data_IF_393381306423
#
_entry.id   IF_393381306423
#
_cell.length_a   1.000
_cell.length_b   1.000
_cell.length_c   1.000
_cell.angle_alpha   90.00
_cell.angle_beta   90.00
_cell.angle_gamma   90.00
#
_symmetry.space_group_name_H-M   'P 1'
#
loop_
_entity.id
_entity.type
_entity.pdbx_description
1 polymer ?
#
# COMPACT_ATOMS: atom_id res chain seq x y z
N UNK A 1 2.51 12.31 19.98
CA UNK A 1 3.38 12.10 19.07
C UNK A 1 3.93 10.55 19.25
N UNK A 2 3.90 9.59 18.51
CA UNK A 2 5.40 8.85 18.85
C UNK A 2 6.33 8.60 17.40
N UNK A 3 7.27 8.66 17.93
CA UNK A 3 8.61 8.50 16.72
C UNK A 3 9.20 7.47 17.27
N UNK A 4 9.53 6.84 16.30
CA UNK A 4 10.39 5.74 16.24
C UNK A 4 11.90 5.68 15.30
N UNK A 5 12.92 5.27 15.90
CA UNK A 5 14.16 4.97 15.00
C UNK A 5 13.18 3.60 13.78
N UNK A 6 13.80 4.23 12.90
CA UNK A 6 13.09 3.30 11.67
C UNK A 6 14.51 1.89 11.32
N UNK A 7 14.01 0.82 11.58
CA UNK A 7 15.02 -0.14 11.74
C UNK A 7 16.20 0.25 12.59
N UNK A 8 17.56 0.12 11.33
CA UNK A 8 18.64 0.30 11.73
C UNK A 8 19.45 1.39 10.43
N UNK A 9 18.23 2.19 10.02
CA UNK A 9 18.48 3.05 9.53
C UNK A 9 18.78 4.89 9.66
N UNK A 10 18.70 5.20 10.88
CA UNK A 10 18.90 6.36 11.41
C UNK A 10 17.66 7.33 11.63
N UNK A 11 16.84 6.97 10.47
CA UNK A 11 15.89 7.82 10.39
C UNK A 11 14.64 7.58 11.48
N UNK A 12 14.38 9.24 11.86
CA UNK A 12 13.65 9.20 13.12
C UNK A 12 11.63 9.52 11.97
N UNK A 13 11.00 8.55 12.36
CA UNK A 13 9.85 8.74 11.44
C UNK A 13 8.31 9.09 12.60
N UNK A 14 7.91 9.57 12.61
CA UNK A 14 6.12 9.32 13.02
C UNK A 14 6.13 8.15 13.04
N UNK A 15 5.40 7.41 14.08
CA UNK A 15 4.99 6.02 13.92
C UNK A 15 3.43 6.22 12.84
N UNK A 16 3.56 7.49 12.07
CA UNK A 16 1.96 7.60 11.39
C UNK A 16 2.77 8.02 9.69
N UNK A 17 2.65 7.34 8.69
CA UNK A 17 3.24 8.10 7.36
C UNK A 17 1.95 8.01 6.78
N UNK A 18 2.21 9.02 5.50
CA UNK A 18 1.51 9.24 4.52
C UNK A 18 1.79 8.36 3.50
N UNK A 19 0.65 7.80 2.70
CA UNK A 19 0.56 7.06 1.31
C UNK A 19 0.20 8.03 0.29
N UNK A 20 0.98 8.36 -0.46
CA UNK A 20 0.70 9.26 -1.33
C UNK A 20 0.08 8.67 -2.82
N UNK A 21 -0.85 7.46 -2.78
CA UNK A 21 -1.20 6.94 -4.12
C UNK A 21 -2.54 7.84 -4.16
N UNK A 22 -3.49 8.04 -2.94
CA UNK A 22 -4.73 8.38 -3.23
C UNK A 22 -4.67 9.68 -3.85
N UNK A 23 -3.54 11.18 -3.48
CA UNK A 23 -3.33 11.96 -3.97
C UNK A 23 -3.60 12.58 -5.76
N UNK A 24 -2.78 11.16 -6.49
CA UNK A 24 -3.21 11.08 -8.00
C UNK A 24 -5.13 11.23 -8.58
N UNK A 25 -5.83 11.16 -7.65
CA UNK A 25 -6.97 11.29 -7.82
C UNK A 25 -7.43 12.67 -7.55
N UNK A 26 -7.22 13.89 -6.91
CA UNK A 26 -7.17 15.36 -6.25
C UNK A 26 -6.22 16.06 -7.20
N UNK A 27 -6.90 17.20 -7.33
CA UNK A 27 -5.67 18.34 -8.13
C UNK A 27 -4.60 18.70 -7.46
N UNK A 28 -3.59 19.39 -7.77
CA UNK A 28 -2.75 19.42 -7.53
C UNK A 28 -2.40 20.37 -6.13
N UNK A 29 -3.06 21.32 -6.52
CA UNK A 29 -3.21 22.75 -5.18
C UNK A 29 -4.42 21.66 -4.09
N UNK A 30 -5.09 20.73 -4.01
CA UNK A 30 -5.75 20.15 -2.83
C UNK A 30 -4.27 18.71 -2.11
N UNK A 31 -3.56 18.32 -3.27
CA UNK A 31 -2.44 17.82 -3.00
C UNK A 31 -1.75 18.38 -1.89
N UNK A 32 -0.98 19.71 -2.13
CA UNK A 32 -0.02 20.44 -1.94
C UNK A 32 -0.87 20.87 -0.07
N UNK A 33 -1.74 21.30 -0.06
CA UNK A 33 -2.89 21.72 0.64
C UNK A 33 -3.00 20.37 1.41
N UNK A 34 -3.40 19.69 1.42
CA UNK A 34 -3.32 18.27 2.43
C UNK A 34 -1.86 17.67 2.77
N UNK A 35 -0.91 17.87 2.10
CA UNK A 35 0.43 17.24 2.31
C UNK A 35 1.25 18.00 3.35
N UNK A 36 0.86 19.23 3.07
CA UNK A 36 1.20 20.44 4.51
C UNK A 36 0.38 20.35 5.65
N UNK A 37 -0.95 20.09 5.82
CA UNK A 37 -1.79 19.73 6.48
C UNK A 37 -1.44 18.46 7.15
N UNK A 38 -0.99 17.74 6.31
CA UNK A 38 -0.37 16.37 7.19
C UNK A 38 0.97 16.71 7.90
N UNK A 39 2.26 17.37 6.99
CA UNK A 39 3.31 17.34 7.56
C UNK A 39 3.35 18.35 9.29
N UNK A 40 2.72 19.27 8.70
CA UNK A 40 2.31 20.79 10.23
C UNK A 40 1.81 19.96 11.15
N UNK A 41 0.83 18.94 10.83
CA UNK A 41 0.30 17.54 11.79
C UNK A 41 0.97 17.04 12.61
N UNK A 42 2.40 16.67 11.94
CA UNK A 42 3.51 16.01 12.76
C UNK A 42 3.98 14.38 11.80
N UNK A 43 3.36 14.41 10.75
CA UNK A 43 3.53 13.03 9.80
C UNK A 43 5.04 13.79 8.75
N UNK A 44 5.67 13.58 9.20
CA UNK A 44 7.21 13.50 8.69
C UNK A 44 7.73 12.38 7.51
N UNK A 45 6.84 10.95 7.32
CA UNK A 45 7.10 9.79 6.23
C UNK A 45 5.70 10.13 5.10
N UNK A 46 6.48 10.18 4.13
CA UNK A 46 5.62 10.16 2.90
C UNK A 46 5.84 9.02 1.94
N UNK A 47 5.15 8.50 1.50
CA UNK A 47 5.22 7.21 0.23
C UNK A 47 4.21 7.49 -1.13
N UNK A 48 5.47 7.36 -1.93
CA UNK A 48 4.80 7.76 -3.23
C UNK A 48 5.69 6.49 -4.02
N UNK A 49 5.25 6.62 -5.54
CA UNK A 49 5.65 5.53 -6.63
C UNK A 49 6.27 6.49 -7.88
N UNK A 50 6.82 5.82 -8.67
CA UNK A 50 6.97 6.31 -9.88
C UNK A 50 5.77 5.94 -10.61
N UNK A 51 5.15 4.27 -10.33
CA UNK A 51 4.10 4.31 -10.97
C UNK A 51 2.52 4.81 -10.42
N UNK A 52 2.98 5.66 -9.61
CA UNK A 52 1.26 6.80 -9.10
C UNK A 52 1.41 7.80 -9.89
N UNK A 53 1.43 8.13 -11.41
CA UNK A 53 0.72 8.79 -12.26
C UNK A 53 1.58 10.02 -12.19
N UNK A 54 1.09 11.19 -11.74
CA UNK A 54 1.33 12.48 -11.14
C UNK A 54 1.76 12.95 -9.45
N UNK A 55 1.56 11.68 -8.45
CA UNK A 55 2.04 12.02 -7.43
C UNK A 55 3.11 12.45 -6.90
N UNK A 56 4.53 11.94 -7.69
CA UNK A 56 5.43 12.58 -7.25
C UNK A 56 5.68 13.92 -7.72
N UNK A 57 5.26 14.29 -8.71
CA UNK A 57 5.28 15.77 -9.08
C UNK A 57 4.25 17.01 -7.65
N UNK A 58 3.33 16.02 -7.16
CA UNK A 58 2.53 16.83 -6.07
C UNK A 58 2.99 16.92 -5.00
N UNK A 59 3.98 15.89 -4.70
CA UNK A 59 4.70 15.87 -3.92
C UNK A 59 5.83 16.74 -3.43
N UNK A 60 6.82 16.66 -5.09
CA UNK A 60 7.49 17.59 -5.41
C UNK A 60 7.42 19.31 -5.14
N UNK A 61 6.03 19.29 -5.61
CA UNK A 61 5.35 20.57 -5.67
C UNK A 61 4.88 20.99 -4.06
N UNK A 62 4.52 20.08 -3.48
CA UNK A 62 4.46 20.22 -1.58
C UNK A 62 5.83 20.73 -0.86
N UNK A 63 6.62 19.83 -1.44
CA UNK A 63 7.95 19.66 -0.72
C UNK A 63 9.51 20.77 -0.84
N UNK A 64 9.31 21.32 -2.30
CA UNK A 64 10.38 21.97 -2.50
C UNK A 64 10.33 22.96 -1.76
N UNK A 65 11.61 23.25 -1.12
CA UNK A 65 11.78 24.17 0.07
C UNK A 65 12.17 23.91 1.11
N UNK A 66 11.30 22.56 1.51
CA UNK A 66 11.00 21.81 2.87
C UNK A 66 11.56 20.58 2.93
N UNK A 67 12.51 20.11 1.95
CA UNK A 67 12.99 18.87 2.11
C UNK A 67 13.64 18.13 3.44
N UNK A 68 14.08 18.97 4.03
CA UNK A 68 14.69 18.50 5.15
C UNK A 68 13.64 18.37 6.37
N UNK A 69 12.64 18.74 5.96
CA UNK A 69 11.40 18.91 7.21
C UNK A 69 10.95 16.70 6.94
N UNK A 70 11.02 15.95 5.90
CA UNK A 70 10.71 15.22 5.81
C UNK A 70 11.37 13.88 5.48
N UNK A 71 11.08 12.49 5.56
CA UNK A 71 11.48 11.21 5.36
C UNK A 71 11.08 10.97 3.54
N UNK A 72 11.47 10.60 2.38
CA UNK A 72 10.58 10.24 1.34
C UNK A 72 10.78 9.10 1.02
N UNK A 73 9.78 8.40 0.77
CA UNK A 73 9.98 6.73 -0.27
C UNK A 73 9.16 6.82 -1.24
N UNK A 74 10.24 6.64 -2.33
CA UNK A 74 9.26 6.64 -3.73
C UNK A 74 10.56 5.03 -4.33
N UNK A 75 9.05 4.20 -5.48
CA UNK A 75 9.31 3.26 -5.57
C UNK A 75 9.98 3.26 -7.41
N UNK A 76 10.89 2.25 -7.77
CA UNK A 76 10.75 1.59 -9.23
C UNK A 76 10.36 0.26 -9.47
N UNK A 77 9.58 0.56 -10.78
CA UNK A 77 8.82 -1.05 -11.37
C UNK A 77 9.85 -1.01 -12.30
N UNK A 78 11.62 -0.99 -12.40
CA UNK A 78 12.28 -1.37 -13.36
C UNK A 78 13.12 -2.52 -13.03
N UNK A 79 13.22 -3.59 -14.32
CA UNK A 79 13.40 -5.05 -13.94
C UNK A 79 14.80 -5.08 -14.88
N UNK A 80 15.43 -4.06 -15.46
CA UNK A 80 16.82 -3.86 -15.73
C UNK A 80 17.78 -2.66 -14.78
N UNK A 81 18.67 -2.70 -15.05
CA UNK A 81 20.11 -1.62 -14.52
C UNK A 81 19.09 -0.01 -15.05
N UNK A 82 19.22 -0.08 -16.61
CA UNK A 82 19.26 1.02 -17.06
C UNK A 82 17.44 1.36 -17.05
N UNK A 83 16.70 0.85 -16.93
CA UNK A 83 15.29 1.31 -16.44
C UNK A 83 15.35 1.62 -15.04
N UNK A 84 16.41 1.32 -13.94
CA UNK A 84 16.53 1.56 -12.50
C UNK A 84 16.96 3.37 -12.82
N UNK A 85 18.26 3.41 -13.25
CA UNK A 85 18.62 4.60 -13.63
C UNK A 85 17.52 5.77 -14.06
N UNK A 86 16.81 5.53 -15.52
CA UNK A 86 15.83 6.03 -15.94
C UNK A 86 14.74 6.47 -14.87
N UNK A 87 13.99 5.58 -13.73
CA UNK A 87 13.24 5.51 -12.91
C UNK A 87 13.69 6.76 -12.14
N UNK A 88 15.10 6.76 -11.12
CA UNK A 88 15.80 7.12 -10.83
C UNK A 88 15.78 8.92 -10.38
N UNK A 89 16.19 9.43 -12.31
CA UNK A 89 16.84 10.32 -12.74
C UNK A 89 15.48 11.52 -12.70
N UNK A 90 14.40 10.25 -13.04
CA UNK A 90 12.62 10.63 -12.75
C UNK A 90 11.83 11.01 -11.93
N UNK A 91 12.37 10.07 -10.68
CA UNK A 91 11.75 10.26 -9.61
C UNK A 91 12.47 11.81 -8.75
N UNK A 92 14.11 11.84 -8.75
CA UNK A 92 14.37 12.85 -8.49
C UNK A 92 14.19 14.37 -9.55
N UNK A 93 13.85 14.36 -10.41
CA UNK A 93 13.63 15.47 -11.33
C UNK A 93 11.79 15.77 -10.84
N UNK A 94 11.29 15.00 -10.77
CA UNK A 94 9.85 14.90 -10.53
C UNK A 94 9.69 15.67 -8.58
N UNK A 95 10.15 14.94 -8.14
CA UNK A 95 10.25 15.17 -6.82
C UNK A 95 11.11 16.55 -6.35
N UNK A 96 11.47 17.06 -7.20
CA UNK A 96 12.98 18.72 -6.85
C UNK A 96 13.24 18.20 -5.89
N UNK A 97 14.34 17.01 -5.92
CA UNK A 97 14.85 16.97 -4.55
C UNK A 97 16.26 16.30 -5.12
N UNK A 98 17.20 16.10 -4.56
CA UNK A 98 18.72 15.50 -5.10
C UNK A 98 19.06 14.21 -4.48
N UNK A 99 17.75 13.98 -3.29
CA UNK A 99 18.39 12.26 -2.86
C UNK A 99 16.99 12.06 -2.23
N UNK A 100 17.26 11.14 -2.09
CA UNK A 100 15.82 10.04 -1.51
C UNK A 100 15.91 9.08 -0.77
N UNK A 101 15.05 9.10 0.46
CA UNK A 101 15.89 8.44 1.87
C UNK A 101 15.74 7.11 1.65
N UNK A 102 14.54 6.66 0.76
CA UNK A 102 14.10 5.42 0.98
C UNK A 102 13.43 5.29 -0.47
N UNK A 103 14.81 4.11 -1.27
CA UNK A 103 14.47 4.03 -2.94
C UNK A 103 14.27 2.60 -2.73
N UNK A 104 12.56 2.07 -3.35
CA UNK A 104 12.32 0.59 -3.30
C UNK A 104 11.64 -0.08 -4.48
N UNK A 105 12.35 -1.16 -4.77
CA UNK A 105 11.95 -1.85 -5.54
C UNK A 105 10.34 -2.68 -5.51
N UNK A 106 9.54 -1.63 -6.65
CA UNK A 106 8.34 -2.26 -6.82
C UNK A 106 7.54 -3.33 -7.02
N UNK A 107 7.25 -3.96 -5.90
CA UNK A 107 6.92 -5.64 -5.81
C UNK A 107 7.36 -6.51 -6.98
N UNK A 108 8.70 -6.71 -7.30
CA UNK A 108 9.25 -7.49 -8.40
C UNK A 108 8.73 -9.08 -7.45
N UNK A 109 9.42 -10.06 -8.92
CA UNK A 109 8.64 -11.39 -8.81
C UNK A 109 9.40 -12.18 -8.46
N UNK A 110 11.15 -11.17 -8.06
CA UNK A 110 12.63 -12.35 -6.99
C UNK A 110 12.78 -11.19 -5.90
N UNK A 111 13.83 -11.60 -5.56
CA UNK A 111 14.38 -10.96 -4.68
C UNK A 111 15.31 -10.05 -5.35
N UNK A 112 16.15 -8.91 -5.62
CA UNK A 112 17.24 -8.44 -6.47
C UNK A 112 18.30 -8.55 -5.65
N UNK A 113 19.85 -9.12 -5.87
CA UNK A 113 20.77 -9.21 -4.91
C UNK A 113 22.09 -8.13 -5.94
N UNK A 114 23.19 -8.36 -5.00
CA UNK A 114 24.19 -8.06 -6.01
C UNK A 114 24.69 -9.30 -6.88
N UNK A 115 25.02 -8.39 -8.05
CA UNK A 115 25.36 -9.50 -8.89
C UNK A 115 24.50 -10.04 -9.86
N UNK A 116 23.20 -9.94 -9.63
CA UNK A 116 22.34 -10.91 -10.18
C UNK A 116 22.31 -10.27 -11.76
N UNK A 117 21.51 -10.58 -13.11
CA UNK A 117 21.42 -10.12 -13.89
C UNK A 117 20.66 -9.42 -14.07
N UNK A 118 20.08 -9.06 -13.59
CA UNK A 118 19.35 -7.78 -13.78
C UNK A 118 20.27 -6.81 -13.34
N UNK A 119 20.81 -6.52 -12.71
CA UNK A 119 21.79 -5.62 -12.35
C UNK A 119 21.28 -4.47 -11.51
N UNK A 120 19.80 -4.82 -11.26
CA UNK A 120 19.18 -3.86 -10.25
C UNK A 120 20.04 -3.28 -8.98
N UNK A 121 19.76 -4.32 -8.12
CA UNK A 121 20.97 -4.05 -7.02
C UNK A 121 22.10 -3.65 -7.02
N UNK A 122 22.90 -4.27 -8.10
CA UNK A 122 24.28 -3.17 -7.91
C UNK A 122 23.80 -1.48 -8.57
N UNK A 123 22.54 -1.29 -9.13
CA UNK A 123 22.64 -0.02 -9.81
C UNK A 123 22.15 0.71 -8.78
N UNK A 124 21.37 0.10 -7.79
CA UNK A 124 20.56 0.58 -6.65
C UNK A 124 22.45 1.30 -5.17
N UNK A 125 22.93 0.03 -5.55
CA UNK A 125 24.38 0.38 -4.41
C UNK A 125 25.38 1.46 -5.20
N UNK A 126 25.35 1.69 -6.64
CA UNK A 126 25.89 2.73 -7.61
C UNK A 126 24.92 4.19 -7.00
N UNK A 127 23.58 3.99 -6.96
CA UNK A 127 22.75 5.31 -6.83
C UNK A 127 22.82 6.30 -5.39
N UNK A 128 23.06 4.65 -4.29
CA UNK A 128 23.74 5.36 -2.55
C UNK A 128 25.13 5.61 -2.59
N UNK A 129 26.07 5.33 -3.08
CA UNK A 129 27.46 5.60 -3.10
C UNK A 129 27.47 7.22 -4.01
N UNK A 130 26.55 7.76 -4.91
CA UNK A 130 26.29 8.84 -5.55
C UNK A 130 25.63 9.50 -4.49
N UNK A 131 25.11 8.98 -3.33
CA UNK A 131 24.31 9.93 -2.75
C UNK A 131 22.41 10.34 -3.03
N UNK A 132 22.77 9.85 -4.30
CA UNK A 132 21.34 9.98 -4.63
C UNK A 132 20.00 9.18 -3.86
N UNK A 133 20.17 8.43 -3.23
CA UNK A 133 19.25 7.15 -2.57
C UNK A 133 20.23 7.21 -0.85
N UNK A 134 19.89 7.03 0.33
CA UNK A 134 19.86 6.98 1.38
C UNK A 134 20.24 4.93 1.64
N UNK A 135 18.95 4.46 1.49
CA UNK A 135 18.30 3.15 1.67
C UNK A 135 17.96 2.93 1.09
N UNK A 136 18.27 1.67 0.69
CA UNK A 136 18.41 0.40 -0.42
C UNK A 136 16.82 -0.36 0.09
N UNK A 137 15.54 -0.43 -0.42
CA UNK A 137 14.36 -1.36 0.02
C UNK A 137 13.16 -1.62 -1.04
N UNK A 138 12.94 -2.97 -0.03
CA UNK A 138 12.09 -3.33 -1.31
C UNK A 138 10.22 -3.23 -0.96
N UNK A 139 9.36 -3.63 -1.67
CA UNK A 139 7.95 -3.66 -1.65
C UNK A 139 7.96 -4.72 -2.49
N UNK A 140 6.46 -5.87 -1.34
CA UNK A 140 6.20 -7.05 -2.25
C UNK A 140 4.66 -6.84 -1.64
N UNK A 141 4.04 -8.28 -2.78
CA UNK A 141 2.91 -8.62 -2.07
C UNK A 141 2.64 -10.40 -1.85
N UNK A 142 4.17 -10.72 -2.10
CA UNK A 142 4.37 -12.04 -1.87
C UNK A 142 5.49 -12.65 -0.67
N UNK A 143 4.57 -13.71 0.36
CA UNK A 143 5.27 -13.87 1.39
C UNK A 143 6.68 -14.00 1.36
N UNK A 144 6.93 -15.30 0.12
CA UNK A 144 8.14 -15.66 -0.19
C UNK A 144 9.18 -14.77 -0.84
N UNK A 145 8.57 -14.04 -1.38
CA UNK A 145 10.33 -12.94 -1.55
C UNK A 145 10.43 -11.92 -0.51
N UNK A 146 9.23 -11.68 0.45
CA UNK A 146 9.32 -10.99 0.93
C UNK A 146 10.22 -11.46 2.48
N UNK A 147 10.30 -12.41 3.30
CA UNK A 147 10.92 -13.59 3.53
C UNK A 147 12.37 -13.70 3.18
N UNK A 148 12.48 -14.00 1.73
CA UNK A 148 13.96 -14.00 1.10
C UNK A 148 14.40 -12.48 1.00
N UNK A 149 13.96 -11.48 1.33
CA UNK A 149 14.51 -9.93 1.64
C UNK A 149 14.86 -10.09 2.55
N UNK A 150 14.03 -10.99 3.49
CA UNK A 150 14.44 -10.78 5.29
C UNK A 150 15.86 -11.18 5.33
N UNK A 151 15.74 -12.16 4.84
CA UNK A 151 16.58 -13.69 5.32
C UNK A 151 17.99 -13.17 4.50
N UNK A 152 18.27 -12.17 3.44
CA UNK A 152 19.31 -11.63 2.81
C UNK A 152 20.25 -10.66 3.66
N UNK A 153 19.18 -10.11 4.55
CA UNK A 153 20.23 -9.01 4.98
C UNK A 153 20.34 -7.23 4.14
N UNK A 154 20.11 -7.50 3.01
CA UNK A 154 20.42 -6.68 1.77
C UNK A 154 19.55 -5.56 2.37
N UNK A 155 17.96 -5.14 2.56
CA UNK A 155 16.95 -3.98 2.28
C UNK A 155 17.32 -3.49 4.00
N UNK A 156 16.99 -2.02 3.82
CA UNK A 156 16.75 -1.60 4.68
C UNK A 156 15.52 -1.69 5.36
N UNK A 157 14.33 -1.81 4.83
CA UNK A 157 12.75 -1.83 5.15
C UNK A 157 12.18 -2.34 3.77
N UNK A 158 11.53 -3.30 4.65
CA UNK A 158 10.03 -4.01 3.54
C UNK A 158 8.76 -2.99 3.79
N UNK A 159 8.51 -2.65 2.86
CA UNK A 159 6.86 -2.83 2.25
C UNK A 159 6.21 -3.71 2.38
N UNK A 160 5.28 -4.22 3.06
CA UNK A 160 4.22 -5.34 3.29
C UNK A 160 2.83 -5.04 3.30
N UNK A 161 1.63 -5.42 2.86
CA UNK A 161 0.52 -5.10 3.23
C UNK A 161 0.32 -5.90 4.31
N UNK A 162 -0.11 -4.64 5.67
CA UNK A 162 -0.78 -5.57 6.48
C UNK A 162 -1.88 -4.26 7.53
N UNK A 163 -2.61 -5.13 8.42
CA UNK A 163 -3.93 -4.34 9.06
C UNK A 163 -4.23 -5.60 9.78
N UNK A 164 -5.15 -5.03 10.74
CA UNK A 164 -5.55 -6.26 11.91
C UNK A 164 -6.08 -7.38 11.15
N UNK A 165 -6.48 -7.82 10.14
CA UNK A 165 -6.83 -8.66 9.44
C UNK A 165 -5.69 -9.70 8.98
N UNK A 166 -4.48 -9.20 9.19
CA UNK A 166 -2.82 -9.70 9.38
C UNK A 166 -2.93 -11.15 10.05
N UNK A 167 -2.49 -12.33 9.09
CA UNK A 167 -2.31 -13.80 10.00
C UNK A 167 -1.03 -13.98 10.55
N UNK A 168 -0.80 -15.10 11.19
CA UNK A 168 0.41 -15.42 11.31
C UNK A 168 1.62 -15.28 10.40
N UNK A 169 1.81 -15.71 9.40
CA UNK A 169 2.65 -15.61 8.15
C UNK A 169 2.83 -13.90 8.44
N UNK A 170 1.99 -13.13 8.76
CA UNK A 170 2.02 -11.64 8.06
C UNK A 170 2.99 -11.11 9.22
N UNK A 171 2.67 -11.43 10.63
CA UNK A 171 3.03 -10.78 12.02
C UNK A 171 4.78 -11.38 12.36
N UNK A 172 5.13 -12.57 11.05
CA UNK A 172 6.40 -13.08 11.32
C UNK A 172 7.28 -12.58 10.40
N UNK A 173 6.82 -12.10 9.22
CA UNK A 173 7.53 -11.05 8.79
C UNK A 173 7.72 -9.61 9.46
N UNK A 174 6.78 -9.18 10.26
CA UNK A 174 6.93 -7.72 11.05
C UNK A 174 7.93 -8.05 12.10
N UNK A 175 8.25 -9.51 12.54
CA UNK A 175 8.98 -10.11 13.77
C UNK A 175 10.58 -10.10 13.23
N UNK A 176 10.63 -10.90 12.42
CA UNK A 176 11.53 -11.04 11.09
C UNK A 176 12.31 -9.62 10.88
N UNK A 177 11.38 -8.49 10.55
CA UNK A 177 12.20 -7.33 9.91
C UNK A 177 12.99 -6.68 11.13
N UNK A 178 12.09 -6.52 12.49
CA UNK A 178 12.36 -6.44 13.75
C UNK A 178 13.61 -7.08 14.12
N UNK A 179 13.95 -8.03 13.94
CA UNK A 179 15.31 -9.19 13.95
C UNK A 179 16.09 -8.93 13.61
N UNK A 180 16.46 -8.70 12.54
CA UNK A 180 17.26 -7.93 11.52
C UNK A 180 17.33 -6.67 11.22
N UNK A 181 17.07 -5.63 11.98
CA UNK A 181 17.17 -4.05 12.03
C UNK A 181 16.34 -3.68 10.68
N UNK A 182 15.65 -4.53 10.59
CA UNK A 182 14.68 -4.03 9.46
C UNK A 182 13.90 -2.92 9.64
N UNK A 183 13.62 -1.80 9.41
CA UNK A 183 11.84 -0.85 9.11
C UNK A 183 10.51 -2.18 8.27
N UNK A 184 9.72 -1.83 9.21
CA UNK A 184 8.35 -2.77 8.37
C UNK A 184 7.63 -1.17 8.22
N UNK A 185 7.04 -1.11 6.81
CA UNK A 185 6.35 0.10 6.19
C UNK A 185 5.11 -1.01 5.75
N UNK A 186 3.90 -0.64 6.89
CA UNK A 186 2.83 -0.91 6.70
C UNK A 186 1.80 -0.62 5.42
N UNK A 187 1.49 -1.13 4.38
CA UNK A 187 0.60 -0.42 3.42
C UNK A 187 -0.68 -1.42 3.43
N UNK A 188 -2.08 -0.72 2.90
CA UNK A 188 -3.31 -0.65 2.71
C UNK A 188 -3.63 -1.23 4.37
N UNK A 189 -3.47 -0.39 5.62
CA UNK A 189 -3.71 -0.98 6.70
C UNK A 189 -5.16 -0.76 6.54
N UNK A 190 -6.08 -0.22 5.56
CA UNK A 190 -7.51 -0.08 5.98
C UNK A 190 -8.07 -1.59 4.85
N UNK A 191 -7.32 -2.26 4.30
CA UNK A 191 -7.68 -3.60 3.90
C UNK A 191 -7.89 -3.14 2.65
N UNK A 192 -7.41 -2.33 2.09
CA UNK A 192 -8.37 -1.63 0.64
C UNK A 192 -9.53 -1.27 0.59
N UNK A 193 -10.09 -1.01 1.71
CA UNK A 193 -11.61 0.08 1.98
C UNK A 193 -12.58 -1.45 2.61
N UNK A 194 -11.95 -1.98 2.90
CA UNK A 194 -12.77 -3.41 3.70
C UNK A 194 -13.18 -2.99 5.31
N UNK A 195 -12.21 -2.28 5.84
CA UNK A 195 -12.14 -1.88 7.08
C UNK A 195 -12.45 -0.03 7.31
N UNK A 196 -13.86 -0.15 7.96
CA UNK A 196 -14.06 0.99 8.04
C UNK A 196 -13.90 2.29 9.00
N UNK A 197 -13.23 1.23 10.08
CA UNK A 197 -13.03 2.47 11.40
C UNK A 197 -11.63 2.44 11.12
N UNK A 198 -11.09 3.67 11.21
CA UNK A 198 -10.41 4.19 10.97
C UNK A 198 -8.87 4.34 12.34
N UNK A 199 -9.74 5.06 13.14
CA UNK A 199 -9.42 4.91 14.62
C UNK A 199 -9.02 3.55 15.38
N UNK A 200 -10.04 2.33 14.97
CA UNK A 200 -8.87 1.24 15.40
C UNK A 200 -8.20 0.65 14.40
N UNK A 201 -7.83 0.78 13.29
CA UNK A 201 -6.95 0.20 12.43
C UNK A 201 -5.78 1.12 12.88
N UNK A 202 -5.73 2.34 13.56
CA UNK A 202 -4.95 3.02 14.08
C UNK A 202 -3.97 3.07 15.27
N UNK A 203 -5.75 2.64 16.36
CA UNK A 203 -5.01 1.55 17.92
C UNK A 203 -4.18 0.69 17.67
N UNK A 204 -4.75 -0.20 16.52
CA UNK A 204 -4.11 -1.88 16.31
C UNK A 204 -2.45 -1.23 15.86
N UNK A 205 -2.60 -0.77 14.94
CA UNK A 205 -1.03 -0.11 14.29
C UNK A 205 -0.31 0.06 15.44
N UNK A 206 -0.67 1.20 16.06
CA UNK A 206 -0.11 2.04 17.16
C UNK A 206 0.44 1.21 18.25
N UNK A 207 -0.34 -0.05 18.20
CA UNK A 207 0.23 -1.39 19.46
C UNK A 207 1.41 -2.14 18.71
N UNK A 208 1.86 -2.62 17.71
CA UNK A 208 2.27 -3.20 16.47
C UNK A 208 4.04 -2.38 16.82
N UNK A 209 4.98 -2.90 17.15
CA UNK A 209 6.26 -2.94 17.62
C UNK A 209 6.85 -2.95 15.92
N UNK A 210 7.91 -2.07 15.65
CA UNK A 210 8.46 -1.99 14.26
C UNK A 210 7.93 -1.71 13.28
N UNK A 211 6.18 -1.24 13.47
CA UNK A 211 5.72 -1.11 11.91
C UNK A 211 5.36 0.69 11.62
N UNK A 212 5.03 1.19 11.02
CA UNK A 212 4.90 2.07 10.62
C UNK A 212 3.74 2.28 9.52
N UNK A 213 2.46 2.81 9.53
CA UNK A 213 1.35 2.18 8.77
C UNK A 213 1.71 3.53 7.69
N UNK A 214 1.49 3.70 6.59
CA UNK A 214 0.99 4.16 5.68
C UNK A 214 -0.06 4.77 5.03
N UNK A 215 -0.80 5.40 5.42
CA UNK A 215 -2.42 5.81 5.50
C UNK A 215 -2.55 6.52 4.13
N UNK A 216 -3.34 5.71 3.56
CA UNK A 216 -3.81 6.63 1.80
C UNK A 216 -5.14 7.16 1.92
N UNK A 217 -4.74 8.85 1.51
CA UNK A 217 -5.83 9.87 2.13
C UNK A 217 -5.79 10.95 0.97
N UNK A 218 -6.86 11.15 0.61
CA UNK A 218 -7.32 11.69 -0.37
C UNK A 218 -8.15 12.97 0.03
N UNK A 219 -8.88 12.85 0.95
CA UNK A 219 -9.70 13.89 2.06
C UNK A 219 -9.36 14.75 3.46
N UNK A 220 -9.52 16.27 3.21
CA UNK A 220 -9.07 16.62 4.94
C UNK A 220 -9.78 15.42 5.85
N UNK A 221 -10.96 15.36 5.73
CA UNK A 221 -11.46 14.74 7.22
C UNK A 221 -11.25 13.52 7.49
N UNK A 222 -10.55 12.74 5.96
CA UNK A 222 -9.59 11.33 6.51
C UNK A 222 -8.27 11.23 7.02
N UNK A 223 -7.78 12.58 6.72
CA UNK A 223 -6.00 13.14 7.70
C UNK A 223 -6.83 13.57 8.95
N UNK A 224 -7.68 14.11 9.34
CA UNK A 224 -7.85 14.48 10.55
C UNK A 224 -8.00 13.54 11.80
N UNK A 225 -8.84 12.65 11.38
CA UNK A 225 -8.63 10.80 12.03
C UNK A 225 -7.18 10.33 12.58
N UNK A 226 -6.62 10.47 11.83
CA UNK A 226 -5.00 9.97 11.55
C UNK A 226 -4.08 11.06 12.58
N UNK A 227 -4.47 12.42 12.06
CA UNK A 227 -3.81 13.48 13.10
C UNK A 227 -4.36 13.48 14.26
N UNK A 228 -5.52 13.02 14.65
CA UNK A 228 -6.08 13.13 15.93
C UNK A 228 -5.62 11.79 16.62
N UNK A 229 -5.25 10.87 15.99
CA UNK A 229 -4.68 9.70 16.49
C UNK A 229 -3.22 9.82 17.13
N UNK A 230 -2.79 11.06 16.13
CA UNK A 230 -0.95 11.52 16.75
C UNK A 230 -0.78 12.64 17.75
N UNK A 231 -2.34 13.19 17.92
CA UNK A 231 -2.21 13.96 19.00
C UNK A 231 -2.58 13.21 20.18
N UNK A 232 -3.88 12.79 20.08
CA UNK A 232 -4.26 12.19 21.29
C UNK A 232 -3.86 10.94 21.94
N UNK A 233 -3.28 9.90 21.31
CA UNK A 233 -3.20 9.02 21.22
C UNK A 233 -3.91 7.73 20.47
N UNK A 234 -3.50 6.52 20.22
CA UNK A 234 -4.49 5.66 19.79
C UNK A 234 -4.45 4.62 21.26
N UNK A 235 -5.23 4.26 21.59
CA UNK A 235 -5.73 3.12 22.49
C UNK A 235 -6.57 2.19 22.11
N UNK A 236 -5.98 0.82 22.30
CA UNK A 236 -6.64 -0.13 21.84
C UNK A 236 -7.30 -0.60 23.05
N UNK A 237 -8.67 -0.21 23.06
CA UNK A 237 -9.60 -0.18 24.17
C UNK A 237 -10.50 -1.82 23.88
N UNK A 238 -11.31 -2.20 24.74
CA UNK A 238 -12.18 -3.56 24.66
C UNK A 238 -12.91 -3.35 23.50
N UNK A 239 -13.53 -2.02 23.41
CA UNK A 239 -15.13 -2.13 22.33
C UNK A 239 -14.03 -2.14 20.74
N UNK A 240 -12.50 -2.06 20.90
CA UNK A 240 -11.65 -1.82 19.56
C UNK A 240 -11.45 -3.15 19.52
N UNK A 241 -10.85 -3.93 20.35
CA UNK A 241 -10.56 -4.99 20.05
C UNK A 241 -11.70 -5.78 19.57
N UNK A 242 -13.27 -6.07 20.41
CA UNK A 242 -14.41 -6.41 19.40
C UNK A 242 -14.79 -6.41 18.14
N UNK A 243 -14.56 -5.38 17.72
CA UNK A 243 -14.81 -4.41 16.86
C UNK A 243 -13.55 -5.49 15.27
N UNK A 244 -12.62 -5.95 15.94
CA UNK A 244 -11.35 -6.16 15.59
C UNK A 244 -11.86 -8.04 15.26
N UNK A 245 -12.19 -8.49 16.11
CA UNK A 245 -12.86 -9.94 16.42
C UNK A 245 -13.76 -10.08 15.43
N UNK A 246 -15.02 -9.20 15.84
CA UNK A 246 -15.87 -9.31 14.58
C UNK A 246 -15.85 -9.10 13.05
N UNK A 247 -14.67 -8.18 12.97
CA UNK A 247 -13.90 -7.83 11.26
C UNK A 247 -13.35 -9.25 10.99
N UNK A 248 -12.37 -9.73 12.05
CA UNK A 248 -11.57 -11.18 11.82
C UNK A 248 -12.70 -11.98 11.42
N UNK A 249 -13.64 -12.43 12.06
CA UNK A 249 -14.86 -13.44 11.60
C UNK A 249 -15.59 -13.23 10.10
N UNK A 250 -15.69 -11.97 9.98
CA UNK A 250 -16.73 -11.78 8.82
C UNK A 250 -15.60 -11.83 7.67
N UNK A 251 -14.67 -11.03 7.64
CA UNK A 251 -13.79 -11.02 6.28
C UNK A 251 -12.61 -12.30 6.82
N UNK A 252 -12.54 -13.35 7.08
CA UNK A 252 -11.82 -14.56 7.26
C UNK A 252 -11.86 -15.33 5.86
N UNK A 253 -11.35 -15.64 5.51
CA UNK A 253 -11.07 -17.07 4.13
C UNK A 253 -10.13 -16.01 3.20
N UNK A 254 -10.62 -16.97 1.50
CA UNK A 254 -9.39 -15.98 0.55
C UNK A 254 -10.36 -15.30 -0.14
N UNK A 255 -9.86 -13.77 0.02
CA UNK A 255 -10.82 -12.63 -0.41
C UNK A 255 -9.72 -11.89 -1.63
N UNK A 256 -10.56 -11.12 -2.31
CA UNK A 256 -9.47 -10.15 -3.62
C UNK A 256 -8.84 -9.09 -2.64
N UNK A 257 -7.74 -8.71 -2.45
CA UNK A 257 -6.64 -7.77 -1.62
C UNK A 257 -7.18 -6.39 -2.37
N UNK A 258 -7.96 -6.37 -3.80
CA UNK A 258 -7.89 -5.49 -4.20
C UNK A 258 -6.36 -4.39 -5.49
N UNK A 259 -5.42 -5.33 -5.36
CA UNK A 259 -4.41 -5.24 -5.18
C UNK A 259 -4.10 -4.30 -7.42
N UNK A 260 -5.03 -5.08 -7.28
CA UNK A 260 -4.66 -4.17 -9.16
C UNK A 260 -3.17 -5.16 -10.06
N UNK A 261 -3.10 -6.05 -9.80
CA UNK A 261 -1.27 -6.74 -10.27
C UNK A 261 -1.96 -7.98 -11.51
N UNK A 262 -3.39 -8.17 -11.71
CA UNK A 262 -4.17 -9.29 -12.50
C UNK A 262 -4.71 -8.47 -13.55
N UNK A 263 -4.66 -7.01 -13.45
CA UNK A 263 -4.60 -6.08 -14.66
C UNK A 263 -3.97 -5.62 -15.51
N UNK A 264 -4.01 -5.22 -16.72
CA UNK A 264 -5.90 -5.50 -17.41
C UNK A 264 -6.09 -6.73 -17.64
N UNK A 265 -7.12 -7.00 -17.75
CA UNK A 265 -8.00 -8.43 -17.96
C UNK A 265 -8.12 -8.19 -19.16
N UNK A 266 -7.70 -9.55 -20.17
CA UNK A 266 -7.63 -9.52 -21.45
C UNK A 266 -9.53 -9.55 -21.95
N UNK A 267 -10.35 -9.77 -21.23
CA UNK A 267 -11.61 -9.57 -21.36
C UNK A 267 -12.42 -8.21 -20.93
N UNK A 268 -11.60 -7.30 -20.74
CA UNK A 268 -12.25 -5.98 -19.85
C UNK A 268 -12.86 -5.97 -18.55
N UNK A 269 -12.57 -7.25 -17.90
CA UNK A 269 -13.15 -7.02 -16.33
C UNK A 269 -12.41 -6.63 -15.57
N UNK A 270 -12.97 -5.39 -14.94
CA UNK A 270 -11.98 -4.54 -13.62
C UNK A 270 -11.90 -5.83 -12.26
N UNK A 271 -11.13 -7.01 -12.45
CA UNK A 271 -11.08 -7.82 -11.35
C UNK A 271 -10.80 -7.65 -10.24
N UNK A 272 -10.25 -6.82 -9.86
CA UNK A 272 -9.88 -5.83 -8.84
C UNK A 272 -11.22 -5.77 -7.56
N UNK A 273 -11.84 -5.15 -8.51
CA UNK A 273 -12.92 -4.50 -7.59
C UNK A 273 -14.00 -5.54 -7.68
N UNK A 274 -14.35 -6.32 -8.94
CA UNK A 274 -15.34 -6.93 -8.67
C UNK A 274 -15.56 -8.90 -8.08
N UNK A 275 -14.41 -8.97 -7.74
CA UNK A 275 -13.61 -10.35 -7.37
C UNK A 275 -14.08 -10.06 -6.03
N UNK A 276 -14.07 -9.07 -5.41
CA UNK A 276 -13.97 -8.86 -3.84
C UNK A 276 -15.75 -7.61 -3.54
N UNK A 277 -16.59 -8.06 -4.72
CA UNK A 277 -17.73 -6.78 -4.57
C UNK A 277 -18.83 -7.22 -3.50
N UNK A 278 -18.74 -8.82 -3.07
CA UNK A 278 -19.52 -9.15 -2.02
C UNK A 278 -19.57 -8.47 -0.66
N UNK A 279 -17.74 -8.53 -0.59
CA UNK A 279 -17.29 -7.83 0.87
C UNK A 279 -18.06 -6.31 0.55
N UNK A 280 -17.66 -5.69 -0.49
CA UNK A 280 -18.02 -4.31 -0.66
C UNK A 280 -19.72 -3.53 -0.74
N UNK A 281 -20.60 -4.93 -1.21
CA UNK A 281 -22.11 -4.87 -0.44
C UNK A 281 -22.08 -4.73 0.89
N UNK A 282 -22.07 -5.31 1.67
CA UNK A 282 -21.90 -5.38 2.83
C UNK A 282 -21.07 -4.40 3.61
N UNK A 283 -19.97 -3.96 3.15
CA UNK A 283 -18.65 -3.31 3.97
C UNK A 283 -18.82 -1.56 3.38
N UNK A 284 -19.64 -1.24 2.67
CA UNK A 284 -20.22 0.61 2.07
C UNK A 284 -21.87 0.46 2.14
N UNK A 285 -21.88 1.54 1.75
CA UNK A 285 -23.65 2.02 1.50
C UNK A 285 -23.52 1.31 -0.09
N UNK A 286 -24.30 0.59 0.20
CA UNK A 286 -25.02 -0.60 -1.59
C UNK A 286 -24.91 0.11 -2.35
N UNK A 287 -25.99 0.60 -2.15
CA UNK A 287 -26.64 1.72 -3.18
C UNK A 287 -25.24 2.28 -3.92
N UNK A 288 -24.02 2.75 -3.56
CA UNK A 288 -23.19 3.26 -4.53
C UNK A 288 -22.60 2.08 -5.66
N UNK A 289 -22.90 0.77 -5.35
CA UNK A 289 -22.41 -0.73 -6.23
C UNK A 289 -23.44 -0.68 -6.88
N UNK A 290 -24.65 -0.64 -6.56
CA UNK A 290 -25.55 -1.11 -7.68
C UNK A 290 -26.39 0.09 -8.57
N UNK A 291 -25.08 0.61 -8.92
CA UNK A 291 -26.00 1.37 -9.75
C UNK A 291 -25.86 1.33 -11.66
N UNK A 292 -26.00 1.62 -12.12
CA UNK A 292 -25.76 1.17 -13.45
C UNK A 292 -24.58 0.71 -14.50
N UNK A 293 -23.74 1.54 -13.94
CA UNK A 293 -22.50 1.49 -14.35
C UNK A 293 -22.22 0.45 -13.63
N UNK A 294 -21.87 -0.30 -13.13
CA UNK A 294 -21.59 -1.45 -11.97
C UNK A 294 -22.42 -2.55 -12.12
N UNK A 295 -23.50 -2.61 -12.49
CA UNK A 295 -24.33 -3.42 -13.13
C UNK A 295 -23.80 -4.04 -14.78
N UNK A 296 -22.90 -2.92 -15.33
CA UNK A 296 -22.30 -3.15 -16.62
C UNK A 296 -20.91 -4.22 -16.15
N UNK A 297 -20.40 -3.33 -15.24
CA UNK A 297 -19.32 -3.75 -14.85
C UNK A 297 -19.19 -5.50 -14.64
N UNK A 298 -20.26 -6.00 -13.65
CA UNK A 298 -20.03 -7.02 -13.36
C UNK A 298 -20.91 -8.12 -13.96
N UNK A 299 -21.52 -7.62 -15.20
CA UNK A 299 -22.15 -8.06 -16.20
C UNK A 299 -20.45 -9.02 -17.01
N UNK A 300 -19.88 -7.42 -17.12
CA UNK A 300 -18.47 -8.25 -17.91
C UNK A 300 -17.98 -9.52 -17.46
N UNK A 301 -17.76 -9.58 -16.16
CA UNK A 301 -17.84 -11.12 -15.76
C UNK A 301 -17.97 -12.71 -16.83
N UNK A 302 -19.39 -12.28 -17.22
CA UNK A 302 -19.76 -13.73 -18.50
C UNK A 302 -19.24 -13.68 -19.46
N UNK A 303 -17.71 -12.86 -19.62
CA UNK A 303 -16.75 -12.40 -20.60
C UNK A 303 -15.90 -13.09 -20.44
N UNK A 304 -15.65 -14.06 -19.32
CA UNK A 304 -14.47 -14.70 -18.90
C UNK A 304 -14.29 -15.34 -19.46
N UNK A 305 -13.03 -15.52 -20.54
CA UNK A 305 -12.10 -16.50 -20.77
C UNK A 305 -11.64 -17.64 -20.38
N UNK A 306 -11.68 -17.79 -18.95
CA UNK A 306 -10.83 -18.50 -18.35
C UNK A 306 -9.33 -18.91 -18.38
N UNK A 307 -8.77 -17.77 -19.25
CA UNK A 307 -7.03 -18.00 -19.40
C UNK A 307 -6.60 -17.99 -18.10
N UNK A 308 -6.40 -18.06 -17.08
CA UNK A 308 -5.88 -18.32 -16.46
C UNK A 308 -4.64 -16.87 -15.39
N UNK A 309 -4.98 -15.67 -16.52
CA UNK A 309 -3.63 -14.81 -16.61
C UNK A 309 -3.98 -14.29 -14.99
N UNK A 310 -5.07 -14.32 -14.44
CA UNK A 310 -5.38 -13.15 -12.99
C UNK A 310 -4.62 -13.72 -12.48
N UNK A 311 -4.60 -15.76 -12.17
CA UNK A 311 -4.09 -16.53 -10.89
C UNK A 311 -2.66 -16.26 -10.71
N UNK A 312 -1.95 -16.42 -12.69
CA UNK A 312 -0.77 -16.24 -12.73
C UNK A 312 -0.40 -15.29 -11.99
N UNK A 313 -0.94 -13.61 -12.11
CA UNK A 313 -0.42 -12.63 -11.41
C UNK A 313 -0.73 -12.46 -10.29
N UNK A 314 -1.85 -13.12 -9.76
CA UNK A 314 -2.30 -12.80 -7.73
C UNK A 314 -0.72 -13.35 -7.36
N UNK A 315 -0.91 -12.24 -6.13
CA UNK A 315 0.15 -12.49 -5.34
C UNK A 315 -0.10 -13.01 -3.89
N UNK A 316 -1.55 -13.60 -4.31
CA UNK A 316 -2.12 -13.85 -2.89
C UNK A 316 -2.26 -15.69 -3.52
N UNK A 317 -2.15 -15.67 -4.50
CA UNK A 317 -2.50 -17.62 -5.30
C UNK A 317 -4.33 -17.64 -5.07
N UNK A 318 -4.63 -16.58 -5.17
CA UNK A 318 -6.54 -16.90 -5.35
C UNK A 318 -6.89 -17.87 -6.55
N UNK A 319 -7.57 -18.38 -6.57
CA UNK A 319 -8.41 -18.73 -7.76
C UNK A 319 -9.57 -17.64 -7.79
N UNK A 320 -9.21 -16.80 -8.29
CA UNK A 320 -9.61 -15.45 -9.03
C UNK A 320 -10.56 -15.46 -9.92
N UNK A 321 -10.94 -16.42 -11.04
CA UNK A 321 -12.49 -16.96 -11.67
C UNK A 321 -13.16 -17.44 -10.57
N UNK A 322 -12.78 -18.15 -10.10
CA UNK A 322 -14.14 -18.73 -8.60
C UNK A 322 -14.66 -17.28 -8.31
N UNK A 323 -13.66 -16.75 -7.76
CA UNK A 323 -14.25 -15.36 -7.00
C UNK A 323 -15.20 -14.74 -7.52
N UNK A 324 -14.75 -14.25 -8.92
CA UNK A 324 -15.46 -13.70 -10.10
C UNK A 324 -16.55 -14.22 -10.05
N UNK A 325 -17.13 -15.53 -10.04
CA UNK A 325 -18.19 -16.07 -10.17
C UNK A 325 -19.34 -16.22 -9.41
N UNK A 326 -18.37 -16.58 -7.95
CA UNK A 326 -19.28 -16.26 -6.82
C UNK A 326 -19.68 -15.15 -6.30
N UNK A 327 -18.53 -13.92 -6.66
CA UNK A 327 -19.54 -12.14 -6.44
C UNK A 327 -20.32 -12.15 -7.15
N UNK A 328 -20.37 -12.39 -8.52
CA UNK A 328 -21.37 -12.04 -10.09
C UNK A 328 -22.92 -12.76 -9.20
N UNK A 329 -22.62 -13.92 -8.75
CA UNK A 329 -24.16 -14.49 -8.34
C UNK A 329 -24.81 -13.38 -7.66
N UNK A 330 -23.60 -13.39 -6.40
CA UNK A 330 -24.22 -12.74 -5.24
C UNK A 330 -24.76 -11.25 -5.11
N UNK A 331 -23.82 -10.35 -6.13
CA UNK A 331 -24.36 -9.37 -6.81
C UNK A 331 -25.92 -9.13 -7.19
N UNK A 332 -26.08 -10.10 -7.96
CA UNK A 332 -27.86 -10.06 -8.56
C UNK A 332 -28.68 -10.52 -7.63
N UNK A 333 -27.97 -11.22 -6.61
CA UNK A 333 -29.18 -11.66 -5.63
C UNK A 333 -29.56 -10.24 -4.65
N UNK A 334 -28.50 -9.88 -4.23
CA UNK A 334 -28.23 -8.32 -3.62
C UNK A 334 -29.49 -7.35 -3.92
N UNK A 335 -29.37 -7.13 -5.25
CA UNK A 335 -29.64 -5.80 -6.40
C UNK A 335 -30.91 -6.31 -6.76
N UNK A 336 -31.53 -7.57 -6.66
CA UNK A 336 -32.74 -7.98 -6.60
C UNK A 336 -33.85 -7.88 -5.26
N UNK A 337 -33.32 -7.74 -4.07
CA UNK A 337 -33.69 -7.69 -3.01
C UNK A 337 -33.66 -6.28 -2.85
N UNK A 338 -32.83 -5.50 -3.20
CA UNK A 338 -33.02 -3.94 -3.16
C UNK A 338 -33.90 -3.51 -4.00
N UNK A 339 -34.75 -3.75 -4.87
CA UNK A 339 -35.68 -3.36 -5.73
C UNK A 339 -37.08 -3.76 -4.70
N UNK A 340 -36.86 -5.21 -4.33
CA UNK A 340 -38.22 -4.88 -3.30
C UNK A 340 -38.33 -4.31 -2.13
#
# INVERSE_FOLDING_TARGET
MQKIEFGSTGLVIEKNGFGCLPIQRISETEAVKLLHKACDGGINFFDTARAYSDSEQKVGAAFSGMRDRIVLATKTGAQTAEGFWRDLETSLRTLKTDYIDIYQFHNPAFCPKPGGEDGLYDAALEAKKQGKIRHISITNHRLAVAQEAIDSGLYASLQFPFSYLAGEQELALVEGCRTHGMGFIAMKGMAGGLLRDGLTAAAWMAAQENVVPIWGVQRESELDQFLQCIREGAELTDERRTTIERDRRELCGEFCRGCGYCMPCPAGIEINQCARMSLMLRRAPAQAWLTEEWQAKMHQIEQCRHCGHCMAKCPYGLNTPELLQANYKDYWEVLAQSRK
#
